data_IF_264416357525
#
_entry.id   IF_264416357525
#
_cell.length_a   1.000
_cell.length_b   1.000
_cell.length_c   1.000
_cell.angle_alpha   90.00
_cell.angle_beta   90.00
_cell.angle_gamma   90.00
#
_symmetry.space_group_name_H-M   'P 1'
#
loop_
_entity.id
_entity.type
_entity.pdbx_description
1 polymer ?
#
# COMPACT_ATOMS: atom_id res chain seq x y z
N UNK A 1 -24.98 -9.35 -7.31
CA UNK A 1 -24.37 -8.84 -6.07
C UNK A 1 -22.95 -8.61 -6.41
N UNK A 2 -22.44 -7.51 -5.60
CA UNK A 2 -20.96 -8.22 -5.74
C UNK A 2 -20.46 -8.34 -4.32
N UNK A 3 -20.09 -8.97 -3.68
CA UNK A 3 -19.19 -9.72 -2.70
C UNK A 3 -18.58 -8.69 -1.87
N UNK A 4 -19.38 -8.37 -0.57
CA UNK A 4 -18.67 -7.06 -0.09
C UNK A 4 -17.73 -7.80 0.78
N UNK A 5 -17.26 -8.99 1.04
CA UNK A 5 -16.51 -9.91 1.56
C UNK A 5 -14.74 -9.65 1.60
N UNK A 6 -14.70 -9.63 0.54
CA UNK A 6 -13.25 -9.42 -0.65
C UNK A 6 -12.72 -8.24 -0.30
N UNK A 7 -11.27 -7.87 -0.02
CA UNK A 7 -10.46 -6.81 -0.07
C UNK A 7 -10.47 -6.25 -1.78
N UNK A 8 -10.64 -5.06 -1.75
CA UNK A 8 -10.80 -4.48 -2.94
C UNK A 8 -8.75 -4.14 -3.66
N UNK A 9 -7.89 -4.17 -2.26
CA UNK A 9 -6.40 -4.09 -2.01
C UNK A 9 -6.10 -4.27 -0.72
N UNK A 10 -5.11 -5.12 -1.02
CA UNK A 10 -3.80 -5.28 0.00
C UNK A 10 -2.04 -4.21 -0.46
N UNK A 11 -1.82 -3.60 0.73
CA UNK A 11 -0.73 -2.41 0.92
C UNK A 11 -0.24 -2.67 2.42
N UNK A 12 1.07 -2.39 1.82
CA UNK A 12 2.44 -2.60 2.53
C UNK A 12 2.53 -1.14 2.65
N UNK A 13 3.16 -0.55 3.91
CA UNK A 13 3.46 0.84 3.86
C UNK A 13 4.53 0.41 4.93
N UNK A 14 5.37 1.55 4.97
CA UNK A 14 6.53 1.40 6.18
C UNK A 14 6.79 2.96 6.01
N UNK A 15 7.46 3.40 7.92
CA UNK A 15 7.41 4.99 8.36
C UNK A 15 8.77 4.55 9.06
N UNK A 16 9.63 5.62 9.02
CA UNK A 16 11.03 5.43 9.35
C UNK A 16 11.64 6.92 9.16
N UNK A 17 13.46 6.94 9.50
CA UNK A 17 13.65 8.13 9.32
C UNK A 17 13.88 9.15 8.16
N UNK A 18 13.46 7.82 6.97
CA UNK A 18 14.02 8.81 5.53
C UNK A 18 12.23 8.93 5.16
N UNK A 19 11.39 8.89 6.25
CA UNK A 19 10.01 8.90 5.51
C UNK A 19 9.11 7.91 5.44
N UNK A 20 7.72 8.14 5.01
CA UNK A 20 6.78 6.84 4.71
C UNK A 20 7.20 6.42 3.45
N UNK A 21 7.19 5.09 2.99
CA UNK A 21 7.47 4.66 1.81
C UNK A 21 5.79 3.68 1.80
N UNK A 22 5.66 3.42 0.66
CA UNK A 22 4.40 2.46 0.26
C UNK A 22 5.43 0.88 -0.36
N UNK A 23 5.56 -0.14 0.18
CA UNK A 23 6.51 -0.76 -0.46
C UNK A 23 5.68 -2.18 -1.23
N UNK A 24 4.54 -2.19 -1.09
CA UNK A 24 3.86 -3.60 -1.72
C UNK A 24 2.43 -2.53 -1.74
N UNK A 25 1.66 -2.43 -3.22
CA UNK A 25 0.01 -2.66 -3.14
C UNK A 25 -0.27 -3.87 -4.52
N UNK A 26 -1.81 -4.23 -3.59
CA UNK A 26 -2.15 -5.84 -4.83
C UNK A 26 -3.84 -5.17 -5.01
N UNK A 27 -4.14 -4.57 -6.67
CA UNK A 27 -3.37 -5.14 -7.51
C UNK A 27 -2.05 -4.10 -8.05
N UNK A 28 -1.47 -4.51 -8.34
CA UNK A 28 -0.02 -3.77 -8.88
C UNK A 28 -0.93 -2.92 -9.74
N UNK A 29 -0.13 -1.29 -9.74
CA UNK A 29 -0.35 -0.33 -10.07
C UNK A 29 0.56 0.56 -10.50
N UNK A 30 0.81 0.19 -11.37
CA UNK A 30 2.66 0.77 -12.04
C UNK A 30 2.19 2.54 -11.81
N UNK A 31 3.46 2.78 -11.36
CA UNK A 31 3.76 3.78 -11.25
C UNK A 31 3.49 4.53 -12.38
N UNK A 32 2.84 5.49 -12.23
CA UNK A 32 2.74 6.38 -13.26
C UNK A 32 3.54 7.32 -13.52
N UNK A 33 4.72 7.54 -13.87
CA UNK A 33 5.74 8.52 -14.18
C UNK A 33 4.65 9.47 -14.67
N UNK A 34 4.90 10.64 -13.66
CA UNK A 34 4.49 12.05 -13.91
C UNK A 34 4.44 12.35 -14.81
N UNK A 35 3.44 13.35 -15.73
CA UNK A 35 3.39 13.32 -17.15
C UNK A 35 4.64 14.44 -17.58
N UNK A 36 4.94 15.17 -16.21
CA UNK A 36 5.91 16.12 -16.32
C UNK A 36 7.59 15.38 -16.49
N UNK A 37 7.49 14.38 -17.12
CA UNK A 37 8.93 13.81 -17.34
C UNK A 37 8.66 13.30 -18.61
N UNK A 38 8.13 13.44 -19.62
CA UNK A 38 7.45 13.62 -20.98
C UNK A 38 8.73 14.50 -21.31
N UNK A 39 9.62 14.57 -21.74
CA UNK A 39 10.99 15.20 -22.47
C UNK A 39 10.09 14.82 -24.23
N UNK A 40 9.67 16.08 -24.54
CA UNK A 40 9.75 15.31 -25.76
C UNK A 40 11.00 15.13 -27.03
N UNK A 41 10.65 13.92 -26.65
CA UNK A 41 11.01 12.87 -27.70
C UNK A 41 9.86 12.62 -28.69
N UNK A 42 10.68 13.19 -30.11
CA UNK A 42 9.67 12.58 -31.03
C UNK A 42 9.18 10.77 -30.89
N UNK A 43 7.91 10.34 -30.81
CA UNK A 43 7.44 8.84 -30.76
C UNK A 43 8.02 8.70 -32.34
N UNK A 44 8.53 7.46 -32.53
CA UNK A 44 8.96 6.97 -33.64
C UNK A 44 7.63 6.88 -34.49
N UNK A 45 7.94 6.72 -35.69
CA UNK A 45 6.61 6.40 -36.44
C UNK A 45 6.57 5.26 -36.96
N UNK A 46 7.00 4.05 -36.20
CA UNK A 46 6.80 2.50 -36.25
C UNK A 46 5.66 1.98 -35.01
N UNK A 47 5.49 3.70 -33.84
CA UNK A 47 4.60 2.33 -32.57
C UNK A 47 2.99 2.38 -32.89
N UNK A 48 2.39 0.91 -32.98
CA UNK A 48 1.63 0.83 -33.24
C UNK A 48 0.62 1.21 -32.18
N UNK A 49 -0.41 2.38 -31.92
CA UNK A 49 -0.96 2.32 -31.28
C UNK A 49 -2.31 1.26 -31.09
N UNK A 50 -2.87 0.90 -29.92
CA UNK A 50 -3.56 -0.01 -29.58
C UNK A 50 -4.85 0.61 -29.45
N UNK A 51 -5.31 1.32 -30.50
CA UNK A 51 -7.11 1.88 -30.75
C UNK A 51 -7.58 0.75 -31.47
N UNK A 52 -8.45 -0.23 -30.62
CA UNK A 52 -9.44 -0.80 -30.55
C UNK A 52 -10.87 -0.28 -31.29
N UNK A 53 -10.79 0.13 -33.04
CA UNK A 53 -12.07 0.78 -33.37
C UNK A 53 -13.06 0.19 -33.11
N UNK A 54 -14.17 1.19 -33.22
CA UNK A 54 -15.32 0.91 -33.41
C UNK A 54 -16.19 1.90 -33.67
N UNK A 55 -16.26 1.94 -34.61
CA UNK A 55 -16.91 3.07 -35.27
C UNK A 55 -18.34 2.54 -35.72
N UNK A 56 -19.48 3.15 -35.07
CA UNK A 56 -21.02 3.19 -35.72
C UNK A 56 -21.68 4.34 -34.68
N UNK A 57 -21.62 5.33 -35.60
CA UNK A 57 -22.65 6.18 -35.56
C UNK A 57 -23.83 6.02 -35.25
N UNK A 58 -23.81 6.92 -33.77
CA UNK A 58 -25.55 7.31 -33.18
C UNK A 58 -25.33 8.33 -32.70
N UNK A 59 -26.84 9.65 -32.37
CA UNK A 59 -26.72 10.37 -31.81
C UNK A 59 -27.14 10.47 -30.58
N UNK A 60 -27.49 11.36 -29.48
CA UNK A 60 -28.12 11.58 -28.37
C UNK A 60 -28.06 11.60 -27.03
N UNK A 61 -27.09 12.22 -26.22
CA UNK A 61 -28.01 12.10 -24.63
C UNK A 61 -27.67 10.86 -23.56
N UNK A 62 -27.41 11.35 -22.50
CA UNK A 62 -26.50 10.65 -21.43
C UNK A 62 -25.67 9.89 -21.22
N UNK A 63 -24.22 10.54 -21.00
CA UNK A 63 -23.09 9.88 -20.61
C UNK A 63 -23.49 9.92 -19.01
N UNK A 64 -24.39 9.04 -18.46
CA UNK A 64 -24.24 8.62 -17.04
C UNK A 64 -22.89 8.00 -16.59
N UNK A 65 -21.97 8.82 -15.75
CA UNK A 65 -20.69 8.30 -15.00
C UNK A 65 -20.85 6.88 -14.81
N UNK A 66 -20.75 5.74 -15.40
CA UNK A 66 -20.52 4.84 -14.93
C UNK A 66 -20.08 5.03 -13.47
N UNK A 67 -20.66 3.75 -12.92
CA UNK A 67 -20.34 4.00 -11.02
C UNK A 67 -18.24 2.98 -11.21
N UNK A 68 -17.72 4.19 -10.46
CA UNK A 68 -16.50 3.35 -10.22
C UNK A 68 -16.19 2.44 -10.18
N UNK A 69 -15.30 1.10 -10.80
CA UNK A 69 -14.69 0.23 -10.46
C UNK A 69 -14.63 0.31 -8.97
N UNK A 70 -14.60 -0.73 -8.53
CA UNK A 70 -13.91 -1.12 -6.63
C UNK A 70 -12.14 -0.56 -6.66
N UNK A 71 -11.49 -1.14 -7.86
CA UNK A 71 -9.93 -0.81 -8.18
C UNK A 71 -9.60 0.64 -8.50
N UNK A 72 -10.48 1.51 -9.22
CA UNK A 72 -10.55 2.78 -9.72
C UNK A 72 -10.71 3.71 -8.37
N UNK A 73 -11.59 2.97 -6.99
CA UNK A 73 -11.39 3.71 -5.57
C UNK A 73 -10.20 3.83 -4.74
N UNK A 74 -9.54 2.57 -5.29
CA UNK A 74 -8.18 2.62 -4.25
C UNK A 74 -7.05 3.41 -5.44
N UNK A 75 -7.08 2.95 -6.89
CA UNK A 75 -6.01 3.42 -7.43
C UNK A 75 -5.98 5.07 -7.93
N UNK A 76 -6.94 5.59 -7.54
CA UNK A 76 -7.28 7.42 -7.16
C UNK A 76 -6.50 7.74 -6.26
N UNK A 77 -5.49 7.00 -5.57
CA UNK A 77 -4.95 7.33 -4.22
C UNK A 77 -3.47 6.85 -4.92
N UNK A 78 -2.49 8.46 -5.07
CA UNK A 78 -1.11 7.96 -5.22
C UNK A 78 -0.18 7.02 -4.44
N UNK A 79 0.86 6.89 -4.23
CA UNK A 79 1.51 6.27 -3.22
C UNK A 79 1.97 6.66 -2.42
N UNK A 80 2.74 7.73 -2.29
CA UNK A 80 3.09 8.86 -1.56
C UNK A 80 1.93 9.07 -0.86
N UNK A 81 0.13 9.61 -0.75
CA UNK A 81 -0.72 9.64 -0.30
C UNK A 81 -0.94 8.38 0.70
N UNK A 82 -1.15 7.76 -0.20
CA UNK A 82 -1.13 5.82 1.17
C UNK A 82 -0.50 5.83 1.80
N UNK A 83 1.35 6.18 1.40
CA UNK A 83 2.33 5.93 2.51
C UNK A 83 2.07 6.85 3.57
N UNK A 84 1.40 8.03 3.38
CA UNK A 84 1.70 9.13 4.24
C UNK A 84 0.03 8.85 5.34
N UNK A 85 -1.19 8.51 4.47
CA UNK A 85 -1.91 8.24 5.59
C UNK A 85 -2.25 6.95 6.33
N UNK A 86 -1.39 5.74 5.70
CA UNK A 86 -1.59 4.58 6.15
C UNK A 86 -0.17 4.17 7.10
N UNK A 87 0.86 5.13 6.77
CA UNK A 87 1.74 5.40 8.39
C UNK A 87 1.05 5.81 9.23
N UNK A 88 0.63 5.14 10.08
CA UNK A 88 0.44 5.13 11.78
C UNK A 88 1.33 5.73 12.64
N UNK A 89 1.12 6.56 13.79
CA UNK A 89 2.13 7.11 14.84
C UNK A 89 2.33 5.85 15.28
N UNK A 90 3.32 5.82 15.90
CA UNK A 90 3.62 4.94 17.08
C UNK A 90 2.81 4.14 18.08
N UNK A 91 1.94 5.19 18.99
CA UNK A 91 1.10 4.59 19.78
C UNK A 91 0.25 3.96 19.11
N UNK A 92 0.19 4.25 18.29
CA UNK A 92 -1.11 3.13 17.68
C UNK A 92 -0.87 1.77 16.88
N UNK A 93 0.43 1.07 17.53
CA UNK A 93 0.74 -0.03 17.19
C UNK A 93 0.35 -1.27 18.15
N UNK A 94 0.25 -1.97 17.59
CA UNK A 94 -0.36 -3.12 17.99
C UNK A 94 -2.11 -3.13 18.56
N UNK A 95 -2.19 -1.93 18.38
CA UNK A 95 -3.82 -1.95 17.89
C UNK A 95 -4.83 -1.97 16.74
N UNK A 96 -5.57 -1.90 16.93
CA UNK A 96 -6.73 -2.25 15.09
C UNK A 96 -6.32 -0.36 14.33
N UNK A 97 -5.75 -0.69 13.67
CA UNK A 97 -6.23 0.56 12.57
C UNK A 97 -7.23 -0.11 11.68
N UNK A 98 -8.31 1.39 11.42
CA UNK A 98 -9.32 1.64 10.49
C UNK A 98 -9.34 3.13 10.44
N UNK A 99 -9.71 3.10 8.92
CA UNK A 99 -9.18 4.58 8.59
C UNK A 99 -10.62 4.33 7.56
N UNK A 100 -11.69 5.16 7.38
CA UNK A 100 -12.49 5.50 6.10
C UNK A 100 -12.41 6.68 5.47
N UNK A 101 -12.43 6.69 4.26
CA UNK A 101 -12.25 7.55 3.39
C UNK A 101 -13.11 7.10 2.43
N UNK A 102 -14.55 8.07 1.97
CA UNK A 102 -15.12 7.74 0.87
C UNK A 102 -16.10 6.81 1.35
N UNK A 103 -15.94 5.97 -0.12
CA UNK A 103 -16.19 4.62 -0.25
C UNK A 103 -15.67 3.65 0.19
N UNK A 104 -14.29 3.86 0.29
CA UNK A 104 -13.20 2.72 0.98
C UNK A 104 -12.84 2.77 2.15
N UNK A 105 -12.72 1.75 3.04
CA UNK A 105 -12.15 1.22 4.48
C UNK A 105 -10.73 0.52 4.62
N UNK A 106 -10.12 1.10 5.16
CA UNK A 106 -8.89 0.88 5.04
C UNK A 106 -8.79 0.12 6.79
N UNK A 107 -8.29 -0.37 6.88
CA UNK A 107 -8.22 -1.81 7.91
C UNK A 107 -6.96 -2.65 7.96
N UNK A 108 -5.83 -2.23 9.01
CA UNK A 108 -4.40 -2.61 9.20
C UNK A 108 -4.36 -2.94 10.74
N UNK A 109 -3.27 -3.29 11.11
CA UNK A 109 -2.57 -3.65 12.41
C UNK A 109 -0.99 -3.31 12.05
N UNK A 110 -1.00 -1.81 12.59
CA UNK A 110 0.18 -1.21 12.71
C UNK A 110 1.50 -1.94 13.97
N UNK A 111 2.90 -2.09 13.31
CA UNK A 111 3.69 -2.97 13.79
C UNK A 111 5.06 -2.41 14.08
N UNK A 112 5.37 -2.17 15.08
CA UNK A 112 6.72 -1.39 15.49
C UNK A 112 7.81 -2.63 15.29
N UNK A 113 8.43 -2.15 14.50
CA UNK A 113 9.93 -2.90 14.37
C UNK A 113 10.93 -2.52 15.75
N UNK A 114 10.96 -3.40 17.06
CA UNK A 114 11.77 -3.39 17.87
C UNK A 114 13.25 -3.89 17.54
N UNK A 115 14.21 -2.80 16.77
CA UNK A 115 15.10 -3.28 16.86
C UNK A 115 16.40 -3.12 18.16
N UNK A 116 16.24 -3.68 18.54
CA UNK A 116 17.57 -4.21 19.59
C UNK A 116 18.20 -2.93 20.04
N UNK A 117 17.11 -1.53 20.57
CA UNK A 117 17.59 -0.90 21.29
C UNK A 117 18.28 -1.39 22.86
N UNK A 118 17.90 -2.38 23.09
CA UNK A 118 17.99 -2.71 24.17
C UNK A 118 18.47 -4.65 24.56
N UNK A 119 19.56 -5.25 23.77
CA UNK A 119 20.35 -5.64 23.70
C UNK A 119 21.70 -5.03 23.71
N UNK A 120 22.28 -4.42 24.26
CA UNK A 120 23.95 -4.50 24.89
C UNK A 120 23.94 -5.40 25.51
N UNK A 121 24.14 -6.95 25.36
CA UNK A 121 25.30 -7.93 25.86
C UNK A 121 26.19 -7.27 25.87
N UNK A 122 26.93 -6.57 26.70
CA UNK A 122 28.36 -6.82 26.71
C UNK A 122 29.24 -7.31 26.51
N UNK A 123 29.95 -7.38 25.19
CA UNK A 123 30.77 -7.97 24.71
C UNK A 123 30.64 -8.08 23.38
N UNK A 124 31.75 -7.09 22.05
CA UNK A 124 32.22 -7.47 20.97
C UNK A 124 32.03 -6.46 20.27
N UNK A 125 33.44 -5.44 19.61
CA UNK A 125 34.00 -4.57 19.29
C UNK A 125 33.79 -5.37 17.50
N UNK A 126 32.37 -5.15 16.67
CA UNK A 126 32.49 -5.49 15.37
C UNK A 126 31.33 -4.93 14.35
N UNK A 127 31.42 -4.52 13.45
CA UNK A 127 32.09 -2.87 12.86
C UNK A 127 30.60 -2.87 12.04
N UNK A 128 30.04 -1.45 12.00
CA UNK A 128 29.11 -0.41 11.13
C UNK A 128 27.63 -1.18 10.90
N UNK A 129 27.32 -1.81 11.75
CA UNK A 129 26.02 -1.92 12.39
C UNK A 129 25.17 -0.19 11.44
N UNK A 130 24.50 -0.24 10.43
CA UNK A 130 24.01 0.53 9.60
C UNK A 130 22.29 1.04 10.34
N UNK A 131 22.13 1.93 11.21
CA UNK A 131 21.14 2.29 12.12
C UNK A 131 20.00 1.68 10.89
N UNK A 132 18.55 1.03 11.70
CA UNK A 132 17.75 0.56 10.63
C UNK A 132 16.91 2.29 10.61
N UNK A 133 17.01 2.37 9.35
CA UNK A 133 16.07 3.49 9.02
C UNK A 133 14.64 3.55 8.97
N UNK A 134 14.35 2.34 8.74
CA UNK A 134 12.67 1.39 9.35
C UNK A 134 12.27 1.46 10.44
N UNK A 135 11.25 2.26 11.15
CA UNK A 135 10.90 1.78 13.05
C UNK A 135 9.73 1.00 12.73
N UNK A 136 8.30 1.19 11.81
CA UNK A 136 7.27 1.17 11.94
C UNK A 136 6.96 0.43 10.39
N UNK A 137 6.04 -0.60 10.21
CA UNK A 137 5.15 -1.05 8.79
C UNK A 137 3.60 -1.29 9.12
N UNK A 138 2.91 -0.89 8.36
CA UNK A 138 1.39 -1.43 8.54
C UNK A 138 0.80 -2.08 7.01
N UNK A 139 0.24 -4.04 7.73
CA UNK A 139 0.19 -4.14 6.08
C UNK A 139 -1.83 -3.92 6.40
N UNK A 140 -2.72 -3.16 5.47
CA UNK A 140 -3.35 -3.06 5.06
C UNK A 140 -4.53 -3.32 4.32
N UNK A 141 -5.03 -3.82 4.79
CA UNK A 141 -6.78 -4.17 3.60
C UNK A 141 -7.36 -3.24 3.05
N UNK A 142 -8.06 -2.78 2.01
CA UNK A 142 -8.63 -2.12 1.68
C UNK A 142 -9.54 -2.38 1.00
N UNK A 143 -10.90 -2.40 1.89
CA UNK A 143 -12.76 -2.74 1.35
C UNK A 143 -13.37 -1.91 1.18
N UNK A 144 -14.81 -2.18 0.83
CA UNK A 144 -15.71 -1.23 0.56
C UNK A 144 -16.37 -0.12 2.21
N UNK A 145 -16.57 0.34 2.06
CA UNK A 145 -17.27 1.78 3.29
C UNK A 145 -18.36 0.79 4.19
N UNK A 146 -19.22 0.01 3.30
CA UNK A 146 -20.28 -1.00 3.75
C UNK A 146 -19.98 -2.18 4.08
N UNK A 147 -18.42 -2.71 4.57
CA UNK A 147 -17.74 -3.86 4.16
C UNK A 147 -18.84 -4.59 5.73
N UNK A 148 -19.12 -5.55 6.40
CA UNK A 148 -19.80 -5.78 7.37
C UNK A 148 -18.75 -5.91 8.89
N UNK A 149 -18.85 -5.51 9.99
CA UNK A 149 -18.11 -5.82 10.90
C UNK A 149 -17.14 -7.36 10.85
N UNK A 150 -17.76 -8.21 10.94
CA UNK A 150 -16.93 -9.58 11.17
C UNK A 150 -16.17 -9.41 10.07
N UNK A 151 -16.27 -9.08 8.82
CA UNK A 151 -15.35 -9.33 7.87
C UNK A 151 -14.08 -8.69 8.22
N UNK A 152 -14.40 -7.00 8.69
CA UNK A 152 -13.27 -6.09 9.03
C UNK A 152 -12.86 -6.62 9.92
N UNK A 153 -13.31 -7.46 10.81
CA UNK A 153 -12.56 -8.07 12.43
C UNK A 153 -11.56 -9.31 11.59
N UNK A 154 -12.01 -9.83 10.75
CA UNK A 154 -11.32 -11.13 10.20
C UNK A 154 -10.22 -10.76 9.71
N UNK A 155 -10.29 -9.81 8.35
CA UNK A 155 -9.02 -9.11 7.98
C UNK A 155 -8.02 -8.41 8.87
N UNK A 156 -8.52 -7.30 9.79
CA UNK A 156 -7.87 -6.75 11.07
C UNK A 156 -7.13 -8.25 11.52
N UNK A 157 -7.52 -9.10 12.28
CA UNK A 157 -7.03 -10.41 12.72
C UNK A 157 -5.94 -11.24 11.73
N UNK A 158 -5.93 -11.21 10.29
CA UNK A 158 -5.02 -11.37 9.30
C UNK A 158 -3.80 -10.66 8.78
N UNK A 159 -3.83 -8.95 9.40
CA UNK A 159 -3.35 -8.03 8.67
C UNK A 159 -2.32 -8.49 10.15
N UNK A 160 -2.85 -8.47 11.43
CA UNK A 160 -2.23 -8.90 12.64
C UNK A 160 -1.15 -10.44 12.23
N UNK A 161 -1.73 -11.37 12.39
CA UNK A 161 -0.63 -12.44 11.72
C UNK A 161 -0.07 -12.41 10.73
N UNK A 162 -0.07 -11.76 9.65
CA UNK A 162 0.92 -11.51 8.59
C UNK A 162 1.71 -10.54 9.09
N UNK A 163 1.42 -9.70 10.31
CA UNK A 163 2.37 -8.44 10.81
C UNK A 163 3.34 -9.15 11.57
N UNK A 164 3.38 -10.48 12.16
CA UNK A 164 4.22 -11.30 13.08
C UNK A 164 5.07 -11.49 11.98
N UNK A 165 4.81 -12.40 11.05
CA UNK A 165 5.51 -12.96 9.59
C UNK A 165 6.67 -12.29 9.37
N UNK A 166 5.95 -11.20 9.45
CA UNK A 166 6.73 -10.07 8.77
C UNK A 166 7.61 -9.68 9.76
N UNK A 167 7.78 -9.52 11.05
CA UNK A 167 8.22 -9.07 11.91
C UNK A 167 9.19 -9.95 12.17
N UNK A 168 8.81 -11.79 12.06
CA UNK A 168 10.31 -12.07 12.33
C UNK A 168 11.23 -12.33 11.34
N UNK A 169 10.49 -12.25 10.10
CA UNK A 169 11.51 -11.98 8.62
C UNK A 169 12.33 -10.97 8.87
N UNK A 170 11.84 -10.23 9.27
CA UNK A 170 12.88 -8.47 9.20
C UNK A 170 13.74 -9.00 10.34
N UNK A 171 13.51 -9.63 10.91
CA UNK A 171 14.56 -10.04 12.52
C UNK A 171 15.49 -11.28 11.27
N UNK A 172 15.03 -12.27 10.80
CA UNK A 172 15.82 -13.36 10.51
C UNK A 172 16.68 -13.05 9.30
N UNK A 173 16.40 -11.85 8.28
CA UNK A 173 16.96 -11.61 7.04
C UNK A 173 16.87 -10.10 6.98
N UNK A 174 16.48 -9.43 7.57
CA UNK A 174 15.92 -7.71 7.14
C UNK A 174 15.38 -7.78 5.96
N UNK A 175 14.57 -8.58 6.01
CA UNK A 175 13.22 -8.34 4.06
C UNK A 175 12.87 -6.86 4.03
N UNK A 176 12.32 -6.32 5.31
CA UNK A 176 11.36 -4.98 4.97
C UNK A 176 12.63 -3.91 4.61
N UNK A 177 13.86 -4.04 5.55
CA UNK A 177 15.13 -3.27 5.34
C UNK A 177 15.09 -2.89 4.09
N UNK A 178 15.57 -4.51 3.51
CA UNK A 178 15.89 -4.83 1.95
C UNK A 178 15.17 -3.40 0.74
N UNK A 179 13.73 -4.56 1.14
CA UNK A 179 12.85 -3.98 0.07
C UNK A 179 12.46 -2.59 0.63
N UNK A 180 13.07 -1.48 1.28
CA UNK A 180 12.38 0.27 1.74
C UNK A 180 13.77 0.82 1.00
N UNK A 181 15.02 0.00 0.50
CA UNK A 181 16.16 0.60 0.01
C UNK A 181 15.83 0.50 -1.76
N UNK A 182 14.89 -0.69 -1.86
CA UNK A 182 14.98 -0.44 -3.35
C UNK A 182 13.97 0.99 -3.54
#
# INVERSE_FOLDING_TARGET
MRDNTSPISVILVSSGSRGNKLLFRYPFQRSQEHPASQTNKPRSRYAVNNTGDHADDQDGDSSKPCPPTDEQLVAGFSDVILATILATKSEMCGQKFELKIDNVRFVGHPTLLQHALGQVSKTDPSPKREAPTMILFNVVFALRANADPSVINCLHNLSRRIATVLQHEERRCQYLTREAKL
#
